data_IF_925226080082
#
_entry.id   IF_925226080082
#
_cell.length_a   1.000
_cell.length_b   1.000
_cell.length_c   1.000
_cell.angle_alpha   90.00
_cell.angle_beta   90.00
_cell.angle_gamma   90.00
#
_symmetry.space_group_name_H-M   'P 1'
#
loop_
_entity.id
_entity.type
_entity.pdbx_description
1 polymer ?
#
# COMPACT_ATOMS: atom_id res chain seq x y z
N UNK A 1 29.26 16.15 -0.56
CA UNK A 1 28.72 15.48 -1.85
C UNK A 1 27.29 15.53 -1.45
N UNK A 2 26.31 16.02 -0.83
CA UNK A 2 25.24 16.00 0.14
C UNK A 2 23.80 16.02 -1.39
N UNK A 3 24.22 16.11 -2.36
CA UNK A 3 22.74 17.39 -3.02
C UNK A 3 21.97 16.33 -3.18
N UNK A 4 21.87 15.52 -4.07
CA UNK A 4 20.84 15.12 -5.18
C UNK A 4 20.06 14.38 -4.29
N UNK A 5 20.65 12.81 -3.35
CA UNK A 5 18.96 12.08 -3.07
C UNK A 5 18.83 12.57 -1.97
N UNK A 6 19.52 13.81 -0.68
CA UNK A 6 18.69 14.66 0.19
C UNK A 6 17.59 15.64 -0.30
N UNK A 7 18.23 16.01 -1.88
CA UNK A 7 16.90 16.85 -2.15
C UNK A 7 15.78 15.40 -2.48
N UNK A 8 15.89 14.90 -3.06
CA UNK A 8 14.95 13.58 -3.69
C UNK A 8 14.27 13.27 -2.56
N UNK A 9 14.37 12.92 -1.04
CA UNK A 9 14.18 12.43 -0.20
C UNK A 9 13.48 13.59 0.28
N UNK A 10 13.65 14.89 0.89
CA UNK A 10 13.15 16.13 0.73
C UNK A 10 11.72 16.26 0.02
N UNK A 11 11.83 16.45 -1.30
CA UNK A 11 11.06 16.72 -2.37
C UNK A 11 9.76 15.53 -2.08
N UNK A 12 10.41 13.93 -2.17
CA UNK A 12 9.39 13.11 -1.55
C UNK A 12 8.41 13.12 -0.21
N UNK A 13 9.10 13.94 0.60
CA UNK A 13 8.40 13.91 1.69
C UNK A 13 6.98 15.19 1.77
N UNK A 14 7.53 16.13 0.98
CA UNK A 14 6.97 17.61 0.82
C UNK A 14 5.49 16.88 -0.26
N UNK A 15 5.83 16.43 -1.01
CA UNK A 15 5.63 16.17 -2.50
C UNK A 15 4.80 14.40 -2.64
N UNK A 16 5.40 13.71 -2.05
CA UNK A 16 5.21 12.38 -2.32
C UNK A 16 6.14 11.48 -3.30
N UNK A 17 6.16 10.40 -3.07
CA UNK A 17 7.24 9.57 -3.76
C UNK A 17 6.71 9.42 -5.11
N UNK A 18 7.51 9.40 -6.22
CA UNK A 18 6.76 9.14 -7.65
C UNK A 18 7.37 7.71 -7.74
N UNK A 19 6.03 6.54 -7.23
CA UNK A 19 5.70 5.28 -7.27
C UNK A 19 5.89 4.84 -8.94
N UNK A 20 6.70 3.84 -8.98
CA UNK A 20 7.02 2.93 -10.33
C UNK A 20 5.99 2.37 -10.80
N UNK A 21 4.75 3.41 -10.71
CA UNK A 21 3.65 2.28 -11.52
C UNK A 21 3.12 2.49 -12.80
N UNK A 22 3.28 1.22 -13.37
CA UNK A 22 3.26 1.36 -14.94
C UNK A 22 1.98 0.95 -15.39
N UNK A 23 0.42 1.04 -14.30
CA UNK A 23 -0.76 0.95 -14.40
C UNK A 23 -1.15 1.86 -15.92
N UNK A 24 -2.31 0.68 -16.38
CA UNK A 24 -3.76 1.39 -17.54
C UNK A 24 -3.96 2.44 -16.70
N UNK A 25 -4.56 3.93 -16.83
CA UNK A 25 -5.24 4.55 -16.52
C UNK A 25 -7.01 4.41 -16.69
N UNK A 26 -6.98 3.41 -16.16
CA UNK A 26 -8.62 2.74 -16.33
C UNK A 26 -9.14 2.69 -14.77
N UNK A 27 -10.41 3.29 -15.18
CA UNK A 27 -11.46 2.86 -14.37
C UNK A 27 -12.11 1.66 -14.06
N UNK A 28 -11.68 1.33 -12.46
CA UNK A 28 -12.44 -0.41 -12.28
C UNK A 28 -13.11 0.04 -10.94
N UNK A 29 -14.07 -1.21 -11.18
CA UNK A 29 -14.77 -1.08 -9.46
C UNK A 29 -15.22 -2.25 -9.18
N UNK A 30 -14.54 -2.94 -7.98
CA UNK A 30 -14.92 -4.42 -7.63
C UNK A 30 -15.24 -4.51 -6.32
N UNK A 31 -16.06 -5.87 -6.24
CA UNK A 31 -16.72 -6.15 -5.36
C UNK A 31 -16.32 -6.49 -4.19
N UNK A 32 -16.58 -6.10 -2.99
CA UNK A 32 -15.72 -6.30 -1.85
C UNK A 32 -15.99 -7.69 -1.15
N UNK A 33 -15.05 -7.87 -0.10
CA UNK A 33 -15.06 -9.45 0.16
C UNK A 33 -15.84 -9.63 1.15
N UNK A 34 -16.38 -10.94 1.45
CA UNK A 34 -17.56 -11.45 2.03
C UNK A 34 -17.31 -10.71 3.77
N UNK A 35 -16.26 -10.90 4.22
CA UNK A 35 -16.18 -10.19 5.56
C UNK A 35 -16.33 -8.71 6.04
N UNK A 36 -16.59 -7.92 4.75
CA UNK A 36 -17.18 -6.86 4.91
C UNK A 36 -18.77 -6.85 4.84
N UNK A 37 -19.09 -7.59 3.65
CA UNK A 37 -20.47 -8.13 3.33
C UNK A 37 -21.33 -8.73 4.72
N UNK A 38 -20.71 -8.97 5.49
CA UNK A 38 -21.38 -10.01 6.91
C UNK A 38 -20.88 -9.05 7.94
N UNK A 39 -20.23 -7.56 7.69
CA UNK A 39 -19.87 -6.99 8.92
C UNK A 39 -20.10 -5.78 8.26
N UNK A 40 -20.87 -5.25 7.75
CA UNK A 40 -21.20 -3.16 7.25
C UNK A 40 -21.03 -2.55 8.01
N UNK A 41 -21.31 -3.00 9.70
CA UNK A 41 -21.59 -1.77 10.45
C UNK A 41 -19.86 -1.58 11.02
N UNK A 42 -19.32 -2.67 11.45
CA UNK A 42 -17.85 -2.70 11.51
C UNK A 42 -17.07 -2.19 10.58
N UNK A 43 -17.21 -2.53 9.56
CA UNK A 43 -16.47 -1.64 8.11
C UNK A 43 -16.96 -0.01 8.04
N UNK A 44 -17.49 0.12 7.94
CA UNK A 44 -18.28 1.15 8.06
C UNK A 44 -17.79 2.69 9.28
N UNK A 45 -18.07 1.90 10.25
CA UNK A 45 -17.09 1.99 11.98
C UNK A 45 -15.79 2.31 11.44
N UNK A 46 -15.15 1.65 10.93
CA UNK A 46 -13.62 1.86 10.83
C UNK A 46 -13.31 2.58 9.28
N UNK A 47 -14.06 2.63 8.45
CA UNK A 47 -14.00 4.11 7.21
C UNK A 47 -14.28 5.29 7.96
N UNK A 48 -15.16 5.55 9.00
CA UNK A 48 -15.80 6.72 9.34
C UNK A 48 -14.34 7.18 10.51
N UNK A 49 -13.61 6.16 11.05
CA UNK A 49 -12.63 6.74 11.88
C UNK A 49 -11.38 7.04 11.37
N UNK A 50 -11.10 6.60 9.57
CA UNK A 50 -9.91 6.45 8.56
C UNK A 50 -9.73 8.07 8.35
N UNK A 51 -10.87 8.24 8.19
CA UNK A 51 -12.08 9.68 7.90
C UNK A 51 -11.89 10.70 8.60
N UNK A 52 -12.42 10.24 9.70
CA UNK A 52 -11.73 11.69 11.32
C UNK A 52 -10.56 11.87 11.35
N UNK A 53 -9.25 11.05 11.53
CA UNK A 53 -8.37 11.10 11.17
C UNK A 53 -7.77 11.68 10.39
N UNK A 54 -8.19 11.84 9.06
CA UNK A 54 -7.27 12.42 7.53
C UNK A 54 -6.62 11.56 7.10
N UNK A 55 -6.77 10.07 7.34
CA UNK A 55 -5.69 9.23 6.88
C UNK A 55 -6.43 9.31 5.13
N UNK A 56 -7.67 9.24 5.59
CA UNK A 56 -8.91 8.84 4.01
C UNK A 56 -9.23 10.48 3.67
N UNK A 57 -9.66 10.41 2.13
CA UNK A 57 -10.46 11.59 1.84
C UNK A 57 -11.88 10.69 1.73
N UNK A 58 -12.98 11.20 2.00
CA UNK A 58 -14.50 11.20 1.52
C UNK A 58 -15.33 11.18 2.75
N UNK A 59 -16.41 10.01 2.54
CA UNK A 59 -17.02 10.05 1.57
C UNK A 59 -17.35 10.60 0.66
N UNK A 60 -17.16 10.25 -0.82
CA UNK A 60 -17.46 11.26 -2.36
C UNK A 60 -18.84 10.81 -2.43
N UNK A 61 -19.20 11.95 -2.52
CA UNK A 61 -21.00 11.63 -3.56
C UNK A 61 -21.03 11.46 -5.24
N UNK A 62 -20.03 11.77 -5.35
CA UNK A 62 -19.67 11.30 -6.91
C UNK A 62 -17.93 11.05 -6.93
N UNK A 63 -18.00 10.46 -8.12
CA UNK A 63 -16.80 9.70 -8.52
C UNK A 63 -15.68 10.87 -8.46
N UNK A 64 -14.35 11.11 -7.79
CA UNK A 64 -13.92 12.56 -7.79
C UNK A 64 -12.97 12.88 -8.97
N UNK A 65 -12.55 11.51 -9.79
CA UNK A 65 -11.67 11.40 -10.85
C UNK A 65 -12.57 9.90 -11.81
N UNK A 66 -12.52 10.37 -13.07
CA UNK A 66 -13.23 9.49 -13.97
C UNK A 66 -12.68 8.06 -14.60
N UNK A 67 -11.04 7.89 -14.33
CA UNK A 67 -10.35 7.01 -14.37
C UNK A 67 -10.25 6.50 -12.76
N UNK A 68 -10.77 6.80 -11.30
CA UNK A 68 -10.79 5.91 -10.44
C UNK A 68 -10.98 4.75 -10.46
N UNK A 69 -9.73 4.05 -9.20
CA UNK A 69 -9.79 2.92 -9.27
C UNK A 69 -10.11 1.99 -8.35
N UNK A 70 -10.95 1.50 -7.91
CA UNK A 70 -11.63 1.58 -6.46
C UNK A 70 -11.63 -0.40 -6.35
N UNK A 71 -10.51 -0.72 -5.40
CA UNK A 71 -9.83 -1.90 -5.35
C UNK A 71 -10.90 -2.31 -3.84
N UNK A 72 -11.40 -3.98 -4.13
CA UNK A 72 -11.83 -4.09 -2.71
C UNK A 72 -11.26 -3.95 -1.46
N UNK A 73 -12.08 -3.83 -0.56
CA UNK A 73 -12.45 -3.73 1.03
C UNK A 73 -12.42 -5.07 1.56
N UNK A 74 -11.86 -5.57 2.70
CA UNK A 74 -11.91 -6.92 3.60
C UNK A 74 -11.80 -6.11 4.83
N UNK A 75 -11.86 -7.35 6.25
CA UNK A 75 -11.91 -7.37 7.53
C UNK A 75 -11.12 -8.69 7.75
N UNK A 76 -10.33 -8.45 8.43
CA UNK A 76 -9.55 -9.47 8.46
C UNK A 76 -9.53 -9.16 10.47
N UNK A 77 -9.23 -10.53 11.42
CA UNK A 77 -9.22 -10.36 12.40
C UNK A 77 -7.71 -10.39 12.97
N UNK A 78 -7.70 -9.37 14.30
CA UNK A 78 -6.48 -9.16 14.54
C UNK A 78 -6.24 -10.56 16.18
N UNK A 79 -5.12 -10.88 16.50
CA UNK A 79 -4.38 -11.45 17.42
C UNK A 79 -5.13 -10.79 18.74
N UNK A 80 -5.37 -9.31 19.04
CA UNK A 80 -5.48 -9.20 20.07
C UNK A 80 -7.25 -8.40 20.40
N UNK A 81 -8.03 -9.15 19.23
CA UNK A 81 -9.84 -8.89 19.40
C UNK A 81 -9.42 -7.69 18.59
N UNK A 82 -10.72 -7.89 17.79
CA UNK A 82 -11.33 -7.29 16.86
C UNK A 82 -11.17 -7.04 15.15
N UNK A 83 -11.80 -6.22 14.23
CA UNK A 83 -11.50 -6.15 12.98
C UNK A 83 -10.23 -5.30 12.36
N UNK A 84 -9.45 -5.09 11.74
CA UNK A 84 -8.83 -4.68 10.45
C UNK A 84 -9.38 -4.21 9.50
N UNK A 85 -9.57 -3.26 8.56
CA UNK A 85 -9.82 -2.81 7.60
C UNK A 85 -8.73 -3.53 6.92
N UNK A 86 -8.73 -3.40 5.46
CA UNK A 86 -7.90 -4.05 4.28
C UNK A 86 -8.27 -3.76 3.12
N UNK A 87 -7.41 -3.34 2.53
CA UNK A 87 -7.41 -3.16 0.95
C UNK A 87 -6.56 -3.70 0.43
N UNK A 88 -7.55 -4.44 -0.73
CA UNK A 88 -7.29 -5.98 -1.45
C UNK A 88 -6.70 -5.18 -2.91
N UNK A 89 -5.01 -4.85 -2.55
CA UNK A 89 -4.07 -4.33 -3.92
C UNK A 89 -3.68 -5.21 -4.99
N UNK A 90 -3.86 -6.42 -4.23
CA UNK A 90 -3.69 -7.50 -4.78
C UNK A 90 -4.54 -8.18 -5.90
N UNK A 91 -5.39 -7.50 -6.17
CA UNK A 91 -7.11 -8.23 -7.09
C UNK A 91 -7.54 -6.81 -7.75
N UNK A 92 -7.57 -7.12 -9.26
CA UNK A 92 -7.55 -8.39 -10.10
C UNK A 92 -6.24 -9.11 -10.36
N UNK A 93 -6.28 -10.67 -10.23
CA UNK A 93 -5.20 -11.00 -10.86
C UNK A 93 -4.91 -10.55 -12.07
N UNK A 94 -3.37 -10.31 -12.07
CA UNK A 94 -2.72 -9.55 -13.38
C UNK A 94 -3.34 -8.35 -13.99
N UNK A 95 -4.21 -7.97 -13.05
CA UNK A 95 -5.04 -6.15 -13.48
C UNK A 95 -4.63 -5.65 -12.11
N UNK A 96 -3.97 -6.00 -11.07
CA UNK A 96 -4.30 -5.79 -9.93
C UNK A 96 -3.21 -4.11 -9.40
N UNK A 97 -3.49 -3.67 -8.46
CA UNK A 97 -2.31 -2.15 -7.97
C UNK A 97 -0.92 -2.88 -8.55
N UNK A 98 -0.73 -3.58 -7.66
CA UNK A 98 0.60 -4.66 -7.38
C UNK A 98 0.66 -5.11 -8.26
N UNK A 99 0.19 -5.87 -9.26
CA UNK A 99 0.71 -6.49 -10.75
C UNK A 99 1.35 -5.73 -11.30
N UNK A 100 0.78 -4.27 -11.43
CA UNK A 100 1.38 -2.91 -12.12
C UNK A 100 2.96 -2.31 -10.85
N UNK A 101 3.48 -2.65 -10.48
CA UNK A 101 4.77 -2.51 -9.51
C UNK A 101 5.71 -3.11 -10.04
N UNK A 102 6.91 -2.27 -10.97
CA UNK A 102 7.84 -2.52 -11.38
C UNK A 102 8.30 -3.11 -10.13
N UNK A 103 9.20 -4.55 -10.53
CA UNK A 103 10.01 -5.43 -9.48
C UNK A 103 11.40 -5.34 -9.96
N UNK A 104 12.12 -4.20 -10.96
CA UNK A 104 12.94 -3.34 -11.05
C UNK A 104 13.05 -2.54 -10.13
N UNK A 105 12.00 -1.90 -9.39
CA UNK A 105 12.64 -0.73 -8.29
C UNK A 105 12.21 -1.08 -7.11
N UNK A 106 11.56 -2.12 -6.74
CA UNK A 106 10.96 -2.74 -5.57
C UNK A 106 11.42 -3.71 -4.97
N UNK A 107 13.05 -4.58 -6.00
CA UNK A 107 13.36 -5.65 -5.62
C UNK A 107 14.16 -5.52 -4.22
N UNK A 108 13.92 -6.06 -3.21
CA UNK A 108 15.07 -5.61 -1.85
C UNK A 108 16.02 -6.53 -1.86
N UNK A 109 17.25 -6.65 -1.79
CA UNK A 109 18.27 -7.93 -1.71
C UNK A 109 18.60 -7.81 -0.11
N UNK A 110 18.40 -9.14 0.56
CA UNK A 110 18.63 -9.48 2.38
C UNK A 110 19.78 -9.79 2.12
N UNK A 111 21.06 -9.47 2.90
CA UNK A 111 22.22 -9.91 2.96
C UNK A 111 21.95 -11.02 3.98
N UNK A 112 22.93 -12.57 3.65
CA UNK A 112 22.18 -13.40 4.40
C UNK A 112 22.96 -13.77 5.69
N UNK A 113 22.85 -14.16 6.84
CA UNK A 113 23.70 -14.34 7.61
C UNK A 113 25.11 -14.51 7.22
N UNK A 114 25.59 -15.60 6.64
CA UNK A 114 26.93 -16.07 6.38
C UNK A 114 27.56 -14.82 5.71
N UNK A 115 26.93 -13.89 4.88
CA UNK A 115 27.80 -12.56 4.32
C UNK A 115 28.18 -11.48 5.91
N UNK A 116 27.42 -11.49 6.78
CA UNK A 116 27.47 -11.24 7.79
C UNK A 116 28.77 -11.90 8.44
N UNK A 117 28.62 -13.43 8.89
CA UNK A 117 29.67 -14.01 9.18
C UNK A 117 31.09 -13.52 8.24
N UNK A 118 31.01 -13.75 7.10
CA UNK A 118 32.51 -13.47 5.84
C UNK A 118 32.62 -11.97 6.82
N UNK A 119 31.75 -10.99 6.63
CA UNK A 119 32.41 -9.66 6.80
C UNK A 119 32.91 -9.70 8.55
N UNK A 120 32.36 -10.10 9.31
CA UNK A 120 33.17 -10.08 10.42
C UNK A 120 34.67 -10.79 10.71
N UNK A 121 34.51 -12.01 10.15
CA UNK A 121 35.66 -12.52 10.07
C UNK A 121 37.01 -11.91 9.59
N UNK A 122 36.53 -11.02 8.16
CA UNK A 122 37.37 -10.69 7.83
C UNK A 122 37.72 -8.91 8.31
N UNK A 123 36.86 -8.49 9.09
CA UNK A 123 37.12 -7.06 9.73
C UNK A 123 37.49 -7.20 11.52
N UNK A 124 36.92 -8.20 11.96
CA UNK A 124 37.32 -8.97 13.23
C UNK A 124 39.09 -9.20 12.66
N UNK A 125 39.94 -8.97 13.84
CA UNK A 125 41.32 -9.34 13.93
C UNK A 125 41.59 -10.42 14.85
#
# INVERSE_FOLDING_TARGET
>A
MIRQSAFELLNGFKYGFKNSLRSPRRSCEYRNLLSVLKNPIEAQKKLNNEISLGRMAGPFKHKPISNLRCSPIGLVPKKTGGLRLITHLSYQPNESINDFIDTQFTKVTYSSFDNAVKIVKRMGK
#
